data_IF_254387904418
#
_entry.id   IF_254387904418
#
_cell.length_a   1.000
_cell.length_b   1.000
_cell.length_c   1.000
_cell.angle_alpha   90.00
_cell.angle_beta   90.00
_cell.angle_gamma   90.00
#
_symmetry.space_group_name_H-M   'P 1'
#
loop_
_entity.id
_entity.type
_entity.pdbx_description
1 polymer ?
#
# COMPACT_ATOMS: atom_id res chain seq x y z
N UNK A 1 -1.64 -52.61 -24.81
CA UNK A 1 -2.89 -51.90 -25.84
C UNK A 1 -4.56 -52.37 -25.04
N UNK A 2 -4.38 -51.81 -24.12
CA UNK A 2 -6.16 -51.47 -23.77
C UNK A 2 -6.63 -50.33 -23.42
N UNK A 3 -7.99 -49.76 -24.16
CA UNK A 3 -8.94 -48.80 -23.87
C UNK A 3 -9.82 -49.13 -22.77
N UNK A 4 -10.61 -48.06 -21.97
CA UNK A 4 -11.47 -48.60 -21.23
C UNK A 4 -11.51 -48.25 -19.99
N UNK A 5 -11.74 -47.17 -19.35
CA UNK A 5 -13.25 -46.97 -19.63
C UNK A 5 -14.02 -45.56 -18.93
N UNK A 6 -14.68 -44.70 -18.82
CA UNK A 6 -14.91 -43.18 -17.96
C UNK A 6 -16.54 -43.54 -17.80
N UNK A 7 -17.22 -43.66 -16.65
CA UNK A 7 -17.93 -43.84 -15.94
C UNK A 7 -18.40 -43.26 -14.83
N UNK A 8 -19.06 -42.34 -14.50
CA UNK A 8 -20.16 -41.59 -13.83
C UNK A 8 -20.08 -42.74 -12.13
N UNK A 9 -19.66 -41.83 -11.44
CA UNK A 9 -20.08 -41.65 -9.93
C UNK A 9 -20.90 -40.45 -9.52
N UNK A 10 -22.47 -40.34 -9.99
CA UNK A 10 -23.27 -39.17 -8.96
C UNK A 10 -23.85 -39.51 -8.24
N UNK A 11 -23.29 -38.76 -6.94
CA UNK A 11 -24.24 -39.29 -5.38
C UNK A 11 -24.27 -38.03 -4.25
N UNK A 12 -25.10 -37.34 -4.44
CA UNK A 12 -26.02 -36.06 -4.06
C UNK A 12 -26.06 -36.51 -2.28
N UNK A 13 -25.76 -35.31 -1.78
CA UNK A 13 -26.50 -34.72 -0.73
C UNK A 13 -26.74 -33.33 -0.52
N UNK A 14 -27.20 -32.67 -0.78
CA UNK A 14 -28.56 -32.07 0.03
C UNK A 14 -27.91 -31.24 1.29
N UNK A 15 -28.66 -29.49 1.18
CA UNK A 15 -29.31 -28.93 2.20
C UNK A 15 -28.39 -27.88 3.12
N UNK A 16 -28.39 -26.48 3.09
CA UNK A 16 -28.60 -25.64 3.97
C UNK A 16 -28.45 -24.62 3.85
N UNK A 17 -29.17 -23.58 2.76
CA UNK A 17 -28.96 -22.17 2.72
C UNK A 17 -30.19 -21.75 3.92
N UNK A 18 -29.81 -21.17 4.62
CA UNK A 18 -30.07 -20.46 6.14
C UNK A 18 -30.24 -18.68 5.19
N UNK A 19 -31.21 -18.29 4.62
CA UNK A 19 -31.19 -16.83 4.29
C UNK A 19 -32.37 -16.03 5.47
N UNK A 20 -31.30 -14.99 6.23
CA UNK A 20 -32.31 -13.79 6.58
C UNK A 20 -32.18 -12.80 6.21
N UNK A 21 -33.47 -12.48 5.74
CA UNK A 21 -34.33 -11.57 4.80
C UNK A 21 -34.57 -10.60 5.95
N UNK A 22 -34.02 -9.55 6.73
CA UNK A 22 -34.17 -8.48 7.66
C UNK A 22 -34.83 -7.51 6.23
N UNK A 23 -36.27 -7.03 6.75
CA UNK A 23 -36.62 -6.28 5.78
C UNK A 23 -36.65 -4.45 6.22
N UNK A 24 -35.81 -3.53 5.32
CA UNK A 24 -36.38 -2.21 5.44
C UNK A 24 -37.90 -2.32 5.67
N UNK A 25 -38.03 -1.05 6.40
CA UNK A 25 -39.48 -0.58 7.08
C UNK A 25 -38.97 1.05 6.68
N UNK A 26 -39.91 1.39 5.80
CA UNK A 26 -39.35 2.81 5.31
C UNK A 26 -41.04 3.53 5.24
N UNK A 27 -41.18 5.08 5.95
CA UNK A 27 -41.95 5.86 5.91
C UNK A 27 -43.92 5.83 6.15
N UNK A 28 -44.14 6.65 7.08
CA UNK A 28 -44.72 7.99 6.39
C UNK A 28 -44.06 9.63 6.81
N UNK A 29 -43.95 10.22 5.70
CA UNK A 29 -44.83 11.57 5.44
C UNK A 29 -45.21 12.26 7.08
N UNK A 30 -45.25 13.55 7.01
CA UNK A 30 -44.70 14.54 6.43
C UNK A 30 -44.22 15.77 7.69
N UNK A 31 -43.57 17.11 7.54
CA UNK A 31 -44.03 18.34 6.94
C UNK A 31 -43.07 19.22 7.31
N UNK A 32 -42.54 19.79 5.94
CA UNK A 32 -41.31 20.69 5.88
C UNK A 32 -42.43 21.56 6.68
N UNK A 33 -41.17 22.68 7.50
CA UNK A 33 -41.17 24.17 7.55
C UNK A 33 -39.80 24.59 7.68
N UNK A 34 -39.62 25.65 6.80
CA UNK A 34 -38.43 26.68 6.75
C UNK A 34 -38.13 27.15 8.19
N UNK A 35 -36.56 27.82 8.68
CA UNK A 35 -36.03 28.35 9.42
C UNK A 35 -34.81 28.48 8.87
N UNK A 36 -34.57 29.97 8.51
CA UNK A 36 -32.88 30.27 7.98
C UNK A 36 -32.96 30.90 9.16
N UNK A 37 -31.77 30.90 9.89
CA UNK A 37 -30.61 31.62 10.47
C UNK A 37 -29.46 31.03 10.63
N UNK A 38 -28.81 32.36 9.63
CA UNK A 38 -27.27 32.52 9.42
C UNK A 38 -26.94 32.69 11.00
N UNK A 39 -25.61 33.10 11.74
CA UNK A 39 -25.14 34.29 12.14
C UNK A 39 -23.77 34.42 10.82
N UNK A 40 -23.22 35.84 10.61
CA UNK A 40 -22.26 36.02 10.12
C UNK A 40 -20.93 36.20 11.05
N UNK A 41 -19.90 36.24 10.15
CA UNK A 41 -18.50 36.47 10.82
C UNK A 41 -18.60 37.90 11.41
N UNK A 42 -16.84 38.07 12.61
CA UNK A 42 -16.58 39.09 12.85
C UNK A 42 -15.31 38.56 12.98
N UNK A 43 -14.19 38.85 12.55
CA UNK A 43 -12.67 38.96 12.90
C UNK A 43 -12.55 39.97 14.26
N UNK A 44 -11.39 40.12 15.00
CA UNK A 44 -10.57 41.04 14.73
C UNK A 44 -9.16 40.76 15.58
N UNK A 45 -7.70 40.42 14.96
CA UNK A 45 -6.53 41.24 15.13
C UNK A 45 -6.12 40.74 16.78
N UNK A 46 -4.82 39.83 16.68
CA UNK A 46 -3.69 40.14 16.60
C UNK A 46 -2.95 40.46 18.11
N UNK A 47 -2.43 40.07 18.48
CA UNK A 47 -1.39 40.04 19.24
C UNK A 47 -0.02 39.15 19.20
N UNK A 48 1.18 40.01 18.64
CA UNK A 48 2.73 38.97 18.33
C UNK A 48 3.04 39.24 19.47
N UNK A 49 3.66 37.91 19.98
CA UNK A 49 4.69 37.68 21.43
C UNK A 49 5.99 36.75 21.23
N UNK A 50 7.36 37.20 20.92
CA UNK A 50 8.22 36.52 21.16
C UNK A 50 8.25 35.74 22.16
N UNK A 51 9.18 33.78 21.89
CA UNK A 51 9.42 32.89 22.86
C UNK A 51 10.27 32.22 21.97
N UNK A 52 12.03 32.66 21.96
CA UNK A 52 12.93 31.68 21.94
C UNK A 52 13.33 31.40 23.42
N UNK A 53 13.25 30.13 23.60
CA UNK A 53 14.63 29.84 24.21
C UNK A 53 14.06 28.08 24.01
N UNK A 54 15.01 27.38 23.57
CA UNK A 54 16.34 26.36 24.17
C UNK A 54 15.86 25.43 24.94
N UNK A 55 16.83 24.26 24.52
CA UNK A 55 17.52 23.28 24.86
C UNK A 55 17.29 22.52 25.91
N UNK A 56 17.74 21.23 25.37
CA UNK A 56 18.48 19.92 25.65
C UNK A 56 18.47 19.21 24.67
N UNK A 57 19.73 18.53 24.12
CA UNK A 57 20.94 18.93 24.68
C UNK A 57 21.26 17.03 25.30
N UNK A 58 20.98 16.22 24.70
CA UNK A 58 22.00 14.73 25.25
C UNK A 58 22.88 14.51 24.82
N UNK A 59 24.20 14.75 24.48
CA UNK A 59 25.08 14.33 23.74
C UNK A 59 26.04 13.74 25.28
N UNK A 60 25.78 13.02 25.64
CA UNK A 60 27.13 12.43 26.46
C UNK A 60 27.15 11.16 26.48
N UNK A 61 28.26 10.35 25.84
CA UNK A 61 28.53 8.77 26.84
C UNK A 61 28.92 7.41 25.72
N UNK A 62 29.62 7.66 24.63
CA UNK A 62 30.81 6.61 24.51
C UNK A 62 30.31 5.23 25.09
N UNK A 63 29.81 4.80 24.04
CA UNK A 63 29.37 3.03 23.60
C UNK A 63 30.08 2.44 22.30
N UNK A 64 30.41 1.56 22.50
CA UNK A 64 31.01 0.42 21.13
C UNK A 64 29.82 0.27 19.89
N UNK A 65 30.24 0.86 18.65
CA UNK A 65 29.53 0.64 17.44
C UNK A 65 28.87 -0.69 17.23
N UNK A 66 27.42 -0.48 17.80
CA UNK A 66 26.29 -1.36 17.52
C UNK A 66 25.79 -0.30 16.49
N UNK A 67 25.44 -1.30 15.85
CA UNK A 67 24.70 -0.78 14.44
C UNK A 67 23.50 -0.19 14.71
N UNK A 68 23.39 1.52 14.71
CA UNK A 68 22.13 1.89 15.59
C UNK A 68 20.76 1.32 14.70
N UNK A 69 20.62 0.66 15.25
CA UNK A 69 19.28 -0.08 15.05
C UNK A 69 17.85 1.30 14.61
N UNK A 70 17.58 1.36 13.63
CA UNK A 70 16.10 2.62 13.26
C UNK A 70 15.58 2.97 13.74
N UNK A 71 15.07 3.94 13.66
CA UNK A 71 14.30 4.39 14.87
C UNK A 71 12.93 3.88 14.79
N UNK A 72 12.14 3.99 16.02
CA UNK A 72 10.91 3.22 15.90
C UNK A 72 10.15 3.82 15.36
N UNK A 73 9.29 3.12 14.10
CA UNK A 73 8.53 3.36 13.42
C UNK A 73 6.94 4.38 14.38
N UNK A 74 7.06 5.77 13.38
CA UNK A 74 5.68 6.75 13.91
C UNK A 74 4.65 6.00 13.11
N UNK A 75 3.49 6.27 14.08
CA UNK A 75 2.29 5.64 14.01
C UNK A 75 1.08 7.14 13.31
N UNK A 76 1.95 7.65 13.02
CA UNK A 76 1.25 9.29 13.12
C UNK A 76 0.27 9.75 14.00
N UNK A 77 -0.10 10.98 13.63
CA UNK A 77 -1.48 11.40 14.29
C UNK A 77 -2.77 10.44 14.93
N UNK A 78 -2.91 9.24 14.75
CA UNK A 78 -3.76 7.95 15.15
C UNK A 78 -3.79 7.13 16.43
N UNK A 79 -2.12 7.24 16.93
CA UNK A 79 -1.93 6.75 18.29
C UNK A 79 -1.12 7.99 19.28
N UNK A 80 -1.36 7.82 20.37
CA UNK A 80 -0.93 8.85 21.49
C UNK A 80 0.45 8.13 21.70
N UNK A 81 0.84 7.13 21.77
CA UNK A 81 1.98 6.38 22.01
C UNK A 81 2.63 5.34 21.50
N UNK A 82 3.58 4.97 20.86
CA UNK A 82 4.54 3.71 20.61
C UNK A 82 5.45 2.74 21.40
N UNK A 83 4.65 1.52 21.97
CA UNK A 83 5.85 1.10 22.70
C UNK A 83 6.58 0.32 22.00
N UNK A 84 8.12 0.48 21.43
CA UNK A 84 8.94 0.08 20.99
C UNK A 84 9.78 -1.07 21.49
N UNK A 85 9.37 -2.64 20.90
CA UNK A 85 10.26 -3.69 22.01
C UNK A 85 11.64 -3.53 22.13
N UNK A 86 12.46 -2.54 21.32
CA UNK A 86 13.75 -2.52 20.61
C UNK A 86 14.49 -1.39 21.95
N UNK A 87 12.91 -0.04 22.37
CA UNK A 87 13.24 1.15 23.33
C UNK A 87 13.37 0.72 24.90
N UNK A 88 11.93 -0.56 25.01
CA UNK A 88 11.72 -0.83 26.42
C UNK A 88 12.33 -2.05 27.20
N UNK A 89 12.22 -2.11 28.04
CA UNK A 89 12.27 -3.00 29.11
C UNK A 89 11.04 -3.92 29.44
N UNK A 90 10.82 -5.08 28.86
CA UNK A 90 9.80 -5.98 29.39
C UNK A 90 9.39 -6.15 30.65
N UNK A 91 10.35 -5.92 31.87
CA UNK A 91 10.29 -6.45 33.15
C UNK A 91 9.23 -5.27 33.42
N UNK A 92 9.24 -4.04 32.80
CA UNK A 92 8.59 -2.99 33.43
C UNK A 92 7.33 -2.22 32.27
N UNK A 93 7.42 -2.38 31.29
CA UNK A 93 6.10 -1.98 30.10
C UNK A 93 5.55 -3.52 30.27
N UNK A 94 4.23 -3.64 30.82
CA UNK A 94 3.60 -4.73 30.55
C UNK A 94 3.05 -5.26 29.43
N UNK A 95 2.77 -4.41 28.85
CA UNK A 95 2.13 -4.66 26.78
C UNK A 95 3.05 -4.09 25.86
N UNK A 96 4.10 -5.18 25.52
CA UNK A 96 4.37 -5.28 24.49
C UNK A 96 4.33 -6.49 23.37
N UNK A 97 5.27 -6.20 22.19
CA UNK A 97 5.25 -6.78 20.66
C UNK A 97 6.63 -7.58 20.82
N UNK A 98 6.45 -9.05 21.13
CA UNK A 98 7.76 -9.13 20.82
C UNK A 98 8.32 -10.11 19.63
N UNK A 99 9.31 -10.38 18.99
CA UNK A 99 9.69 -10.79 17.45
C UNK A 99 10.54 -12.21 18.35
N UNK A 100 10.39 -13.21 17.96
CA UNK A 100 11.36 -14.84 18.01
C UNK A 100 12.16 -14.86 17.96
N UNK A 101 12.95 -13.63 16.94
CA UNK A 101 14.08 -13.52 15.90
C UNK A 101 14.13 -12.20 15.36
N UNK A 102 15.12 -11.76 15.42
CA UNK A 102 15.72 -10.66 14.66
C UNK A 102 16.03 -10.50 13.57
N UNK A 103 16.33 -11.96 12.62
CA UNK A 103 16.84 -11.75 11.56
C UNK A 103 16.13 -12.89 11.00
N UNK A 104 15.44 -12.91 9.77
CA UNK A 104 14.31 -13.95 9.40
C UNK A 104 15.23 -14.62 7.98
N UNK A 105 15.32 -15.35 7.80
CA UNK A 105 15.77 -15.54 6.06
C UNK A 105 14.43 -16.00 5.69
N UNK A 106 14.23 -15.73 3.81
CA UNK A 106 13.20 -16.09 3.29
C UNK A 106 12.65 -17.34 3.46
N UNK A 107 11.23 -17.45 3.08
CA UNK A 107 11.02 -19.23 3.67
C UNK A 107 11.23 -19.78 4.51
N UNK A 108 11.49 -18.76 5.81
CA UNK A 108 11.73 -19.13 7.43
C UNK A 108 10.77 -18.49 7.99
N UNK A 109 10.27 -18.82 9.13
CA UNK A 109 8.77 -18.44 9.95
C UNK A 109 9.44 -17.81 11.14
N UNK A 110 8.87 -16.34 11.05
CA UNK A 110 9.58 -15.60 12.48
C UNK A 110 8.01 -15.16 13.54
N UNK A 111 8.00 -15.72 14.33
CA UNK A 111 6.78 -15.27 15.28
C UNK A 111 6.69 -14.22 16.15
N UNK A 112 5.76 -13.09 15.71
CA UNK A 112 5.74 -11.68 17.05
C UNK A 112 4.47 -11.84 17.67
N UNK A 113 4.90 -12.02 18.91
CA UNK A 113 3.89 -12.26 20.16
C UNK A 113 3.88 -10.99 20.89
N UNK A 114 2.31 -10.18 20.77
CA UNK A 114 1.58 -9.07 21.37
C UNK A 114 1.20 -9.81 22.82
N UNK A 115 1.71 -9.51 23.99
CA UNK A 115 1.60 -9.88 24.83
C UNK A 115 1.39 -8.73 25.95
N UNK A 116 0.03 -9.32 26.79
CA UNK A 116 -0.67 -8.55 27.73
C UNK A 116 -0.34 -9.06 29.23
N UNK A 117 0.58 -8.24 29.74
CA UNK A 117 0.47 -8.68 31.55
C UNK A 117 -0.13 -7.61 31.98
N UNK A 118 -1.12 -6.88 31.53
CA UNK A 118 -1.27 -5.73 32.27
C UNK A 118 -2.87 -6.55 33.13
N UNK A 119 -3.42 -5.86 33.79
CA UNK A 119 -4.68 -5.91 34.41
C UNK A 119 -6.17 -5.75 33.41
N UNK A 120 -5.39 -5.18 32.73
CA UNK A 120 -6.87 -4.74 31.55
C UNK A 120 -6.97 -5.00 29.91
N UNK A 121 -7.99 -5.11 29.48
CA UNK A 121 -8.16 -5.97 28.76
C UNK A 121 -7.89 -4.85 27.82
N UNK A 122 -6.90 -5.36 26.89
CA UNK A 122 -6.40 -4.74 25.37
C UNK A 122 -7.19 -5.28 24.13
N UNK A 123 -7.96 -3.92 23.81
CA UNK A 123 -8.46 -4.31 22.47
C UNK A 123 -8.32 -3.90 21.45
N UNK A 124 -8.15 -4.85 20.20
CA UNK A 124 -7.19 -4.45 19.16
C UNK A 124 -7.83 -5.11 18.19
N UNK A 125 -7.78 -4.79 16.62
CA UNK A 125 -7.55 -5.69 15.57
C UNK A 125 -6.48 -6.31 15.37
N UNK A 126 -6.39 -7.98 14.94
CA UNK A 126 -5.84 -9.14 14.76
C UNK A 126 -5.38 -9.30 13.15
N UNK A 127 -6.50 -8.56 12.55
CA UNK A 127 -6.09 -7.93 10.76
C UNK A 127 -5.48 -6.84 10.55
N UNK A 128 -4.98 -6.15 11.73
CA UNK A 128 -4.91 -4.49 11.29
C UNK A 128 -3.28 -4.67 12.20
N UNK A 129 -2.38 -5.46 11.89
CA UNK A 129 -0.69 -6.28 11.40
C UNK A 129 -0.32 -4.77 10.73
N UNK A 130 1.03 -5.12 10.49
CA UNK A 130 1.53 -3.68 9.42
C UNK A 130 2.89 -4.47 9.43
N UNK A 131 3.55 -4.04 8.87
CA UNK A 131 4.79 -4.63 8.18
C UNK A 131 5.36 -3.42 7.24
N UNK A 132 6.09 -2.43 7.82
CA UNK A 132 6.99 -1.13 7.67
C UNK A 132 8.47 -1.94 7.01
N UNK A 133 8.69 -0.88 6.11
CA UNK A 133 9.92 -1.24 5.81
C UNK A 133 11.08 0.52 5.92
N UNK A 134 11.86 0.38 6.39
CA UNK A 134 13.20 1.44 6.09
C UNK A 134 13.87 1.59 5.35
N UNK A 135 13.99 2.60 5.19
CA UNK A 135 14.83 3.06 3.41
C UNK A 135 14.86 4.48 3.80
N UNK A 136 16.11 5.03 3.85
CA UNK A 136 17.25 6.59 3.45
C UNK A 136 16.33 7.13 4.40
N UNK A 137 16.19 6.88 5.97
CA UNK A 137 15.98 7.59 6.72
C UNK A 137 14.04 7.56 7.28
N UNK A 138 13.24 6.99 6.14
CA UNK A 138 12.10 6.69 6.43
C UNK A 138 11.07 5.29 6.58
N UNK A 139 9.98 5.21 7.00
CA UNK A 139 9.39 4.12 7.08
C UNK A 139 8.21 3.78 6.17
N UNK A 140 8.16 2.96 5.07
CA UNK A 140 7.43 2.27 4.30
C UNK A 140 6.58 1.39 4.57
N UNK A 141 5.02 1.98 4.29
CA UNK A 141 4.35 0.75 4.59
C UNK A 141 4.42 -0.74 3.12
N UNK A 142 3.99 -1.45 3.69
CA UNK A 142 4.64 -2.63 2.90
C UNK A 142 3.18 -3.82 2.70
N UNK A 143 3.00 -4.29 4.31
CA UNK A 143 1.64 -4.60 4.14
C UNK A 143 0.97 -4.77 5.45
N UNK A 144 -0.56 -5.21 5.47
CA UNK A 144 -1.18 -5.36 4.59
C UNK A 144 -1.91 -4.33 3.64
N UNK A 145 -2.71 -4.36 3.05
CA UNK A 145 -3.04 -3.29 1.75
C UNK A 145 -3.88 -2.78 2.13
N UNK A 146 -4.92 -3.92 2.74
CA UNK A 146 -6.30 -3.32 3.39
C UNK A 146 -6.49 -4.59 4.76
N UNK A 147 -7.44 -4.25 5.13
CA UNK A 147 -7.89 -4.97 6.35
C UNK A 147 -9.43 -4.87 6.87
N UNK A 148 -10.35 -6.08 7.27
CA UNK A 148 -11.09 -5.96 8.02
C UNK A 148 -11.20 -5.44 9.08
N UNK A 149 -12.54 -4.98 9.64
CA UNK A 149 -11.98 -4.18 10.98
C UNK A 149 -13.06 -4.72 12.06
N UNK A 150 -13.03 -6.13 12.27
CA UNK A 150 -13.40 -6.96 13.66
C UNK A 150 -12.71 -6.41 14.95
N UNK A 151 -13.30 -5.89 15.95
CA UNK A 151 -12.94 -5.84 17.51
C UNK A 151 -12.44 -7.25 18.13
N UNK A 152 -11.54 -7.52 18.47
CA UNK A 152 -10.84 -8.50 19.20
C UNK A 152 -9.98 -8.08 20.48
N UNK A 153 -9.76 -9.05 21.05
CA UNK A 153 -8.99 -8.68 22.30
C UNK A 153 -7.84 -9.70 22.72
N UNK A 154 -7.02 -8.93 23.55
CA UNK A 154 -6.16 -9.92 24.06
C UNK A 154 -6.42 -9.50 25.60
N UNK A 155 -6.86 -11.09 26.70
CA UNK A 155 -7.21 -11.00 27.93
C UNK A 155 -5.79 -10.55 28.74
N UNK A 156 -5.85 -9.84 30.08
CA UNK A 156 -4.91 -10.11 31.09
C UNK A 156 -4.65 -11.08 31.39
N UNK A 157 -2.91 -11.35 31.26
CA UNK A 157 -1.86 -12.77 31.21
C UNK A 157 -2.09 -13.17 29.82
N UNK A 158 -2.70 -12.82 28.89
CA UNK A 158 -2.63 -13.63 27.58
C UNK A 158 -2.05 -12.86 26.29
N UNK A 159 -1.54 -13.79 25.42
CA UNK A 159 -0.93 -13.18 24.48
C UNK A 159 -1.67 -13.75 22.77
N UNK A 160 -1.21 -12.74 21.73
CA UNK A 160 -1.77 -13.45 20.74
C UNK A 160 -0.66 -13.06 19.34
N UNK A 161 -0.59 -14.55 18.76
CA UNK A 161 0.82 -14.77 17.62
C UNK A 161 0.57 -14.38 16.40
N UNK A 162 1.31 -13.97 15.76
CA UNK A 162 1.42 -13.72 14.16
C UNK A 162 2.39 -14.96 13.43
N UNK A 163 2.27 -15.79 13.07
CA UNK A 163 3.65 -16.29 12.10
C UNK A 163 3.78 -16.39 10.95
N UNK A 164 4.81 -15.12 10.86
CA UNK A 164 5.19 -14.81 9.10
C UNK A 164 5.80 -15.32 8.40
N UNK A 165 5.60 -15.53 7.15
CA UNK A 165 6.71 -16.79 6.31
C UNK A 165 7.21 -15.37 5.18
N UNK A 166 8.46 -14.87 4.85
CA UNK A 166 7.81 -14.31 3.74
C UNK A 166 8.41 -14.90 2.95
N UNK A 167 8.21 -15.02 1.27
CA UNK A 167 7.83 -15.51 0.41
C UNK A 167 7.73 -14.92 -0.80
N UNK A 168 8.85 -14.86 -1.87
CA UNK A 168 9.00 -14.28 -3.34
C UNK A 168 8.52 -14.99 -4.67
N UNK A 169 8.54 -16.52 -4.00
CA UNK A 169 7.64 -17.71 -4.79
C UNK A 169 6.62 -17.21 -5.59
N UNK A 170 6.85 -17.09 -7.29
CA UNK A 170 6.15 -16.03 -7.77
C UNK A 170 5.76 -14.89 -8.41
N UNK A 171 6.52 -14.09 -7.88
CA UNK A 171 6.48 -12.63 -7.79
C UNK A 171 5.98 -11.74 -9.42
N UNK A 172 6.97 -12.49 -10.08
CA UNK A 172 7.13 -11.73 -11.61
C UNK A 172 5.93 -13.05 -12.53
N UNK A 173 5.08 -14.00 -11.93
CA UNK A 173 4.12 -14.71 -12.75
C UNK A 173 2.78 -13.98 -13.35
N UNK A 174 2.83 -12.16 -13.14
CA UNK A 174 2.27 -11.25 -13.99
C UNK A 174 0.78 -11.36 -12.89
N UNK A 175 0.28 -12.14 -11.98
CA UNK A 175 -0.68 -12.35 -10.85
C UNK A 175 -0.30 -10.78 -9.86
N UNK A 176 -1.94 -10.98 -9.03
CA UNK A 176 -1.58 -10.02 -8.42
C UNK A 176 -1.13 -10.22 -7.02
N UNK A 177 -0.55 -9.78 -6.32
CA UNK A 177 0.33 -10.04 -5.38
C UNK A 177 -0.90 -10.10 -3.92
N UNK A 178 -1.33 -11.48 -3.75
CA UNK A 178 -2.03 -11.53 -2.52
C UNK A 178 -1.84 -10.28 -1.35
N UNK A 179 -3.13 -9.51 -0.98
CA UNK A 179 -2.79 -8.32 -0.31
C UNK A 179 -2.24 -8.73 1.59
N UNK A 180 -1.90 -10.30 1.34
CA UNK A 180 -1.52 -10.75 2.54
C UNK A 180 -2.86 -10.38 3.69
N UNK A 181 -3.20 -11.48 4.28
CA UNK A 181 -4.17 -11.44 5.56
C UNK A 181 -4.32 -12.46 6.60
N UNK A 182 -4.87 -13.19 7.41
CA UNK A 182 -5.59 -13.28 8.30
C UNK A 182 -4.73 -12.90 9.91
N UNK A 183 -4.51 -13.63 10.94
CA UNK A 183 -5.18 -13.06 12.22
C UNK A 183 -3.90 -14.05 12.79
N UNK A 184 -3.17 -15.41 12.04
CA UNK A 184 -2.33 -15.97 12.82
C UNK A 184 -1.24 -15.98 12.04
N UNK A 185 -1.35 -17.31 11.10
CA UNK A 185 -0.36 -17.49 9.87
C UNK A 185 -0.63 -16.51 8.36
N UNK A 186 0.55 -16.22 8.31
CA UNK A 186 0.66 -15.10 7.56
C UNK A 186 1.97 -15.37 6.24
N UNK A 187 1.61 -15.29 4.95
CA UNK A 187 2.80 -14.95 4.31
C UNK A 187 2.76 -13.63 4.11
N UNK A 188 4.37 -13.28 3.91
CA UNK A 188 4.64 -12.01 3.31
C UNK A 188 5.24 -11.88 1.93
N UNK A 189 4.70 -11.66 0.92
CA UNK A 189 4.93 -11.69 -0.39
C UNK A 189 5.98 -10.36 -1.15
N UNK A 190 6.49 -10.35 -2.10
CA UNK A 190 7.05 -9.46 -2.60
C UNK A 190 7.66 -8.50 -1.53
N UNK A 191 8.84 -8.97 -0.93
CA UNK A 191 9.93 -8.58 0.27
C UNK A 191 11.38 -8.65 0.05
N UNK A 192 11.78 -7.95 -0.29
CA UNK A 192 13.35 -7.76 -0.67
C UNK A 192 14.16 -7.73 0.80
N UNK A 193 15.23 -7.50 0.67
CA UNK A 193 16.53 -7.74 1.80
C UNK A 193 16.10 -6.51 2.59
N UNK A 194 16.11 -6.35 3.50
CA UNK A 194 16.38 -5.10 4.58
C UNK A 194 15.61 -5.14 5.95
N UNK A 195 15.74 -3.46 6.56
CA UNK A 195 14.95 -3.72 7.75
C UNK A 195 14.03 -3.59 8.06
N UNK A 196 13.13 -4.21 8.62
CA UNK A 196 11.61 -4.07 8.77
C UNK A 196 11.28 -3.68 9.77
N UNK A 197 9.92 -3.35 10.43
CA UNK A 197 9.13 -3.35 11.83
C UNK A 197 7.64 -4.18 11.51
N UNK A 198 7.85 -5.25 12.67
CA UNK A 198 6.01 -5.36 12.36
C UNK A 198 5.47 -4.87 13.65
N UNK A 199 4.09 -4.63 13.20
CA UNK A 199 3.14 -3.85 13.90
C UNK A 199 2.07 -3.98 14.73
N UNK A 200 1.12 -4.01 15.73
CA UNK A 200 0.01 -3.78 15.72
C UNK A 200 -0.23 -2.52 16.49
N UNK A 201 -1.76 -2.71 16.45
CA UNK A 201 -2.50 -1.27 17.76
C UNK A 201 -3.61 -1.71 18.71
N UNK A 202 -3.96 -1.35 19.56
CA UNK A 202 -5.08 -1.02 20.39
C UNK A 202 -5.24 0.18 21.05
N UNK A 203 -5.86 -0.63 22.18
CA UNK A 203 -6.51 0.67 23.34
C UNK A 203 -7.07 -0.26 24.33
N UNK A 204 -6.58 -0.36 25.97
CA UNK A 204 -7.62 -0.76 26.73
C UNK A 204 -8.58 -0.12 26.87
N UNK A 205 -9.84 -1.74 27.15
CA UNK A 205 -11.11 -0.95 26.61
C UNK A 205 -11.69 -0.05 28.19
N UNK A 206 -11.09 0.02 29.33
CA UNK A 206 -11.61 0.81 29.91
C UNK A 206 -11.10 2.51 29.57
N UNK A 207 -9.89 2.90 28.86
CA UNK A 207 -9.55 4.25 28.58
C UNK A 207 -8.97 4.43 27.22
N UNK A 208 -10.21 3.86 26.21
CA UNK A 208 -10.23 4.20 24.73
C UNK A 208 -10.21 5.58 24.77
N UNK A 209 -10.55 6.60 25.32
CA UNK A 209 -10.64 7.81 25.21
C UNK A 209 -9.60 8.80 25.67
N UNK A 210 -8.83 7.63 25.95
CA UNK A 210 -7.68 8.95 27.17
C UNK A 210 -6.59 8.16 26.51
N UNK A 211 -5.99 7.15 25.56
CA UNK A 211 -4.59 6.12 25.27
C UNK A 211 -5.23 5.12 23.65
N UNK A 212 -4.50 5.85 22.83
CA UNK A 212 -4.58 4.80 21.87
C UNK A 212 -3.22 4.06 21.74
N UNK A 213 -2.92 2.89 21.84
CA UNK A 213 -1.10 2.30 21.56
C UNK A 213 -0.80 1.87 20.16
N UNK A 214 0.13 2.02 19.83
CA UNK A 214 0.84 1.24 18.71
C UNK A 214 1.68 0.30 19.58
N UNK A 215 2.08 -0.95 19.00
CA UNK A 215 3.16 -1.94 19.42
C UNK A 215 3.89 -2.05 18.50
N UNK A 216 4.96 -1.84 18.31
CA UNK A 216 6.20 -2.09 17.11
C UNK A 216 7.35 -2.47 17.78
N UNK A 217 8.08 -3.92 16.84
CA UNK A 217 9.31 -4.20 17.01
C UNK A 217 10.17 -4.49 15.60
N UNK A 218 11.46 -4.50 15.36
CA UNK A 218 12.03 -4.40 14.10
C UNK A 218 12.53 -5.74 13.89
N UNK A 219 12.87 -6.02 12.59
CA UNK A 219 13.42 -7.36 12.42
C UNK A 219 14.15 -6.96 11.45
N UNK A 220 15.70 -8.22 10.50
CA UNK A 220 16.32 -7.81 9.39
C UNK A 220 15.68 -8.80 8.66
N UNK A 221 15.45 -8.70 7.76
CA UNK A 221 15.07 -10.15 6.42
C UNK A 221 16.29 -10.10 5.31
N UNK A 222 17.03 -10.94 5.58
CA UNK A 222 17.80 -11.62 4.61
C UNK A 222 17.11 -12.46 3.28
N UNK A 223 17.22 -11.79 2.73
CA UNK A 223 16.86 -12.41 1.49
C UNK A 223 17.33 -12.00 -0.10
N UNK A 224 16.93 -11.96 -1.23
CA UNK A 224 17.49 -11.45 -1.79
C UNK A 224 16.38 -9.98 -2.41
N UNK A 225 17.96 -8.90 -2.73
CA UNK A 225 16.91 -7.46 -3.25
C UNK A 225 16.24 -7.73 -4.52
N UNK A 226 15.07 -7.22 -4.59
CA UNK A 226 14.28 -7.50 -5.30
C UNK A 226 14.89 -6.68 -7.09
N UNK A 227 14.54 -7.37 -8.20
CA UNK A 227 14.89 -6.97 -8.95
C UNK A 227 13.66 -6.41 -10.41
N UNK A 228 13.75 -5.16 -10.88
CA UNK A 228 12.91 -4.51 -11.35
C UNK A 228 12.71 -5.31 -12.70
N UNK A 229 12.08 -5.92 -13.20
CA UNK A 229 11.55 -6.42 -13.90
C UNK A 229 10.14 -6.82 -14.84
N UNK A 230 9.85 -6.70 -16.16
CA UNK A 230 8.84 -7.32 -16.58
C UNK A 230 8.33 -8.21 -15.89
N UNK A 231 7.12 -8.66 -15.69
CA UNK A 231 5.81 -9.35 -15.28
C UNK A 231 5.74 -10.28 -16.71
N UNK A 232 5.37 -11.48 -16.16
CA UNK A 232 4.83 -12.45 -17.20
C UNK A 232 3.75 -11.98 -17.90
N UNK A 233 2.72 -11.69 -17.33
CA UNK A 233 1.74 -11.06 -17.96
C UNK A 233 1.43 -9.88 -19.45
N UNK A 234 3.40 -9.22 -19.53
CA UNK A 234 3.19 -8.64 -20.61
C UNK A 234 3.63 -9.51 -22.04
N UNK A 235 2.57 -9.67 -22.92
CA UNK A 235 2.56 -10.69 -23.78
C UNK A 235 3.51 -10.17 -25.21
N UNK A 236 3.41 -8.97 -25.44
CA UNK A 236 3.98 -8.05 -26.69
C UNK A 236 4.37 -6.53 -26.13
N UNK A 237 5.52 -6.00 -27.29
CA UNK A 237 6.27 -4.51 -26.82
C UNK A 237 5.99 -4.41 -28.12
N UNK A 238 6.04 -2.84 -28.50
CA UNK A 238 6.48 -2.70 -30.11
C UNK A 238 6.37 -1.21 -29.36
N UNK A 239 7.65 -0.24 -30.50
CA UNK A 239 7.99 0.75 -30.76
C UNK A 239 6.84 1.78 -31.51
N UNK A 240 6.11 2.32 -31.08
CA UNK A 240 5.37 3.58 -31.86
C UNK A 240 6.28 5.18 -32.55
N UNK A 241 6.47 5.48 -33.22
CA UNK A 241 7.11 6.65 -33.53
C UNK A 241 6.00 7.86 -33.73
N UNK A 242 6.85 8.48 -33.38
CA UNK A 242 5.70 9.90 -32.11
C UNK A 242 4.70 10.94 -33.56
N UNK A 243 4.63 10.20 -34.54
CA UNK A 243 3.70 11.04 -35.31
C UNK A 243 2.42 10.66 -35.43
N UNK A 244 1.87 10.16 -34.49
CA UNK A 244 0.14 10.01 -34.47
C UNK A 244 -0.36 10.41 -33.62
N UNK A 245 0.54 10.89 -32.44
CA UNK A 245 -0.82 11.86 -31.11
C UNK A 245 -0.76 13.03 -31.39
N UNK A 246 -1.51 13.62 -32.37
CA UNK A 246 -2.01 14.84 -32.45
C UNK A 246 -3.52 14.21 -32.56
N UNK A 247 -4.08 14.43 -31.73
CA UNK A 247 -6.44 13.94 -31.82
C UNK A 247 -6.27 14.99 -32.85
N UNK A 248 -7.05 15.04 -34.11
CA UNK A 248 -7.83 15.87 -35.39
C UNK A 248 -8.22 16.96 -34.41
N UNK A 249 -7.64 18.00 -34.17
CA UNK A 249 -8.39 19.20 -33.83
C UNK A 249 -7.68 20.73 -34.40
N UNK A 250 -8.89 20.23 -35.55
CA UNK A 250 -8.71 21.92 -36.30
C UNK A 250 -8.97 22.90 -35.47
N UNK A 251 -7.50 23.62 -35.43
CA UNK A 251 -7.39 25.20 -34.85
C UNK A 251 -6.06 26.01 -35.47
N UNK A 252 -5.93 26.59 -36.17
CA UNK A 252 -5.49 27.38 -36.93
C UNK A 252 -4.26 29.07 -35.86
N UNK A 253 -3.40 28.25 -35.45
CA UNK A 253 -2.88 29.62 -34.70
C UNK A 253 -1.34 29.20 -34.21
N UNK A 254 -0.67 30.36 -35.25
CA UNK A 254 0.88 30.22 -34.67
C UNK A 254 0.96 30.79 -33.42
N UNK A 255 2.09 30.23 -32.39
CA UNK A 255 2.70 30.13 -31.77
C UNK A 255 4.28 29.56 -31.62
N UNK A 256 5.38 30.41 -31.94
CA UNK A 256 6.76 29.88 -31.80
C UNK A 256 6.90 30.00 -30.23
N UNK A 257 6.90 28.72 -29.66
CA UNK A 257 7.11 28.43 -28.70
C UNK A 257 7.71 27.29 -27.97
N UNK A 258 8.82 26.57 -28.23
CA UNK A 258 9.50 25.72 -27.61
C UNK A 258 8.81 24.66 -27.36
N UNK A 259 7.86 23.38 -28.00
CA UNK A 259 7.46 22.17 -27.81
C UNK A 259 8.39 21.33 -27.81
N UNK A 260 8.80 20.65 -26.45
CA UNK A 260 9.86 19.88 -26.15
C UNK A 260 9.29 18.61 -26.78
N UNK A 261 10.71 17.85 -27.31
CA UNK A 261 10.46 16.72 -28.44
C UNK A 261 9.18 15.95 -28.94
N UNK A 262 8.77 16.09 -29.77
CA UNK A 262 8.12 15.80 -30.85
C UNK A 262 8.38 14.50 -31.58
N UNK A 263 9.45 14.11 -30.95
CA UNK A 263 10.44 12.73 -31.91
C UNK A 263 10.82 11.50 -30.51
N UNK A 264 9.52 11.77 -29.57
CA UNK A 264 9.51 10.63 -28.30
C UNK A 264 9.11 9.01 -28.68
N UNK A 265 9.95 8.34 -29.43
CA UNK A 265 9.21 6.84 -29.93
C UNK A 265 8.52 6.32 -28.68
N UNK A 266 7.13 6.27 -28.58
CA UNK A 266 6.36 5.15 -27.43
C UNK A 266 6.34 3.75 -27.51
N UNK A 267 6.94 3.34 -26.17
CA UNK A 267 6.89 1.92 -26.24
C UNK A 267 5.26 1.64 -25.68
N UNK A 268 4.74 0.84 -26.93
CA UNK A 268 3.52 -0.18 -26.13
C UNK A 268 3.44 -1.53 -25.68
N UNK A 269 3.05 -1.45 -24.67
CA UNK A 269 2.92 -2.54 -24.49
C UNK A 269 1.73 -3.99 -23.95
N UNK A 270 1.11 -4.88 -24.56
CA UNK A 270 0.02 -5.18 -24.45
C UNK A 270 0.28 -6.61 -23.31
N UNK A 271 -0.86 -6.43 -22.35
CA UNK A 271 -1.34 -6.67 -21.00
C UNK A 271 -2.30 -8.10 -21.30
N UNK A 272 -2.03 -9.82 -20.91
CA UNK A 272 -2.92 -10.38 -20.49
C UNK A 272 -3.81 -9.98 -19.29
N UNK A 273 -3.25 -9.41 -18.30
CA UNK A 273 -4.29 -8.97 -17.32
C UNK A 273 -5.56 -8.79 -17.56
N UNK A 274 -6.83 -8.77 -16.83
CA UNK A 274 -8.15 -8.42 -17.74
C UNK A 274 -8.52 -9.59 -18.38
N UNK A 275 -9.94 -9.39 -18.73
CA UNK A 275 -10.71 -10.33 -18.90
C UNK A 275 -11.29 -9.82 -21.07
N UNK A 276 -10.59 -9.75 -21.79
CA UNK A 276 -11.27 -9.31 -23.17
C UNK A 276 -12.66 -9.92 -23.39
N UNK A 277 -13.49 -10.92 -22.56
CA UNK A 277 -14.58 -11.45 -22.94
C UNK A 277 -15.52 -11.21 -22.21
N UNK A 278 -14.79 -10.27 -21.16
CA UNK A 278 -16.38 -9.86 -20.20
C UNK A 278 -16.10 -8.39 -20.56
N UNK A 279 -17.71 -8.24 -20.31
CA UNK A 279 -18.46 -7.43 -20.45
C UNK A 279 -18.23 -5.87 -19.32
N UNK A 280 -17.73 -6.13 -18.38
CA UNK A 280 -17.55 -5.59 -17.42
C UNK A 280 -16.22 -4.77 -17.73
N UNK A 281 -15.37 -5.92 -18.50
CA UNK A 281 -14.13 -5.46 -18.36
C UNK A 281 -13.79 -4.11 -20.08
N UNK A 282 -12.93 -3.11 -20.23
CA UNK A 282 -12.60 -2.29 -20.96
C UNK A 282 -11.48 -2.01 -21.08
N UNK A 283 -11.10 -1.80 -22.33
CA UNK A 283 -9.45 -1.61 -23.25
C UNK A 283 -9.41 -0.51 -22.50
N UNK A 284 -8.47 -0.05 -22.27
CA UNK A 284 -7.66 1.03 -21.41
C UNK A 284 -6.15 1.06 -21.24
N UNK A 285 -5.51 2.49 -21.54
CA UNK A 285 -3.93 2.67 -21.69
C UNK A 285 -3.69 3.34 -19.84
N UNK A 286 -2.30 3.10 -19.76
CA UNK A 286 -1.94 3.18 -18.34
C UNK A 286 -0.23 3.72 -18.90
N UNK A 287 -0.18 5.41 -19.15
CA UNK A 287 0.54 5.91 -19.84
C UNK A 287 1.41 6.19 -19.47
N UNK A 288 2.86 5.95 -18.58
CA UNK A 288 4.28 6.49 -17.92
C UNK A 288 4.74 7.33 -19.13
N UNK A 289 5.63 8.13 -18.14
CA UNK A 289 6.11 9.57 -18.80
C UNK A 289 7.18 9.34 -18.27
N UNK A 290 8.39 9.47 -18.31
CA UNK A 290 9.68 9.75 -17.66
C UNK A 290 10.09 11.30 -17.56
N UNK A 291 9.90 12.31 -16.35
CA UNK A 291 10.24 13.35 -16.53
C UNK A 291 11.48 13.81 -15.39
N UNK A 292 12.03 15.12 -15.80
CA UNK A 292 13.03 15.38 -14.95
C UNK A 292 12.79 16.09 -13.45
N UNK A 293 12.21 16.70 -13.80
CA UNK A 293 11.39 17.27 -12.24
C UNK A 293 9.89 17.55 -12.06
N UNK A 294 9.32 17.58 -11.13
CA UNK A 294 8.35 17.58 -10.42
C UNK A 294 7.77 19.16 -10.87
N UNK A 295 6.75 18.94 -12.49
CA UNK A 295 6.07 20.36 -12.78
C UNK A 295 5.33 21.03 -11.38
N UNK A 296 6.12 22.44 -11.61
CA UNK A 296 5.33 23.04 -10.81
C UNK A 296 3.31 23.59 -11.57
N UNK A 297 3.30 22.94 -12.53
CA UNK A 297 1.92 22.76 -13.10
C UNK A 297 1.18 21.70 -12.25
N UNK A 298 1.07 21.36 -11.35
CA UNK A 298 -0.20 20.78 -10.76
C UNK A 298 0.76 20.53 -9.00
N UNK A 299 -0.04 21.04 -7.65
CA UNK A 299 0.71 20.92 -6.74
C UNK A 299 0.29 19.64 -6.26
N UNK A 300 0.68 18.41 -6.55
CA UNK A 300 0.62 17.22 -6.33
C UNK A 300 1.94 16.78 -5.95
N UNK A 301 2.41 16.85 -4.39
CA UNK A 301 3.97 16.76 -4.21
C UNK A 301 4.31 14.77 -4.79
N UNK A 302 5.19 14.48 -5.63
CA UNK A 302 5.57 13.20 -5.83
C UNK A 302 5.39 12.14 -5.23
N UNK A 303 4.44 11.19 -5.65
CA UNK A 303 4.25 9.77 -4.47
C UNK A 303 5.77 9.37 -4.50
N UNK A 304 6.29 9.26 -3.38
CA UNK A 304 7.90 8.33 -3.09
C UNK A 304 7.43 6.99 -2.66
N UNK A 305 7.58 6.43 -3.59
CA UNK A 305 7.50 4.47 -3.71
C UNK A 305 8.78 3.72 -3.31
N UNK A 306 9.14 2.71 -2.42
CA UNK A 306 9.74 1.63 -2.83
C UNK A 306 9.64 0.41 -3.43
N UNK A 307 10.37 -0.62 -3.87
CA UNK A 307 10.56 -1.46 -4.32
C UNK A 307 9.00 -2.33 -4.12
N UNK A 308 9.03 -2.64 -2.97
CA UNK A 308 7.69 -3.50 -2.35
C UNK A 308 6.64 -2.64 -2.28
N UNK A 309 6.38 -1.16 -2.69
CA UNK A 309 5.23 -0.73 -2.75
C UNK A 309 5.08 -1.18 -4.27
N UNK A 310 5.81 -0.68 -5.03
CA UNK A 310 5.78 -1.32 -6.62
C UNK A 310 5.50 -1.95 -6.81
N UNK A 311 5.76 -3.17 -6.78
CA UNK A 311 5.53 -4.37 -6.92
C UNK A 311 3.97 -4.55 -6.81
N UNK A 312 2.88 -3.82 -5.56
CA UNK A 312 1.54 -4.13 -5.33
C UNK A 312 0.57 -2.79 -6.18
N UNK A 313 2.06 -2.07 -7.26
CA UNK A 313 1.13 -1.38 -8.21
C UNK A 313 1.42 -2.31 -9.59
N UNK A 314 1.00 -3.33 -10.14
CA UNK A 314 1.66 -4.19 -11.60
C UNK A 314 1.88 -3.09 -12.27
N UNK A 315 1.12 -2.23 -12.62
CA UNK A 315 0.89 -1.28 -14.07
C UNK A 315 2.01 -0.28 -13.47
N UNK A 316 2.31 0.53 -12.57
CA UNK A 316 3.25 0.98 -12.73
C UNK A 316 4.80 -0.04 -12.60
N UNK A 317 4.86 -1.09 -11.75
CA UNK A 317 5.75 -2.01 -11.98
C UNK A 317 6.28 -2.12 -13.46
N UNK A 318 5.37 -2.63 -13.86
CA UNK A 318 5.96 -3.44 -15.76
C UNK A 318 6.21 -1.61 -16.31
N UNK A 319 5.48 -0.85 -16.28
CA UNK A 319 5.60 0.60 -16.85
C UNK A 319 7.18 0.98 -16.83
N UNK A 320 7.73 0.75 -15.92
CA UNK A 320 8.92 1.45 -15.26
C UNK A 320 9.69 0.60 -15.42
N UNK A 321 9.63 -0.82 -15.17
CA UNK A 321 10.87 -2.24 -15.84
C UNK A 321 10.46 -1.95 -17.09
N UNK A 322 9.85 -1.40 -17.93
CA UNK A 322 9.66 -1.82 -19.62
C UNK A 322 10.74 -0.35 -20.33
N UNK A 323 10.46 0.57 -19.01
CA UNK A 323 11.16 1.84 -19.30
C UNK A 323 12.69 1.81 -19.35
N UNK A 324 12.73 0.81 -18.19
CA UNK A 324 14.64 0.85 -17.78
C UNK A 324 15.34 0.09 -18.94
N UNK A 325 14.40 -1.38 -19.47
CA UNK A 325 14.55 -1.95 -20.52
C UNK A 325 14.68 -1.80 -21.29
N UNK A 326 14.01 -0.94 -22.42
CA UNK A 326 14.10 -0.38 -23.31
C UNK A 326 14.95 1.09 -23.79
N UNK A 327 15.26 1.73 -22.75
CA UNK A 327 15.48 2.75 -22.76
C UNK A 327 14.56 3.83 -23.06
N UNK A 328 13.91 3.62 -23.24
CA UNK A 328 12.50 4.95 -23.84
C UNK A 328 12.19 5.33 -22.33
N UNK A 329 11.55 6.66 -22.98
CA UNK A 329 10.64 7.75 -21.65
C UNK A 329 9.40 7.91 -21.84
N UNK A 330 8.66 7.19 -22.80
CA UNK A 330 7.43 6.62 -23.14
C UNK A 330 6.89 6.09 -22.61
N UNK A 331 6.24 4.83 -22.18
CA UNK A 331 5.31 3.84 -21.78
C UNK A 331 4.26 3.75 -21.59
N UNK A 332 3.20 3.07 -23.14
CA UNK A 332 1.74 2.65 -22.73
C UNK A 332 1.48 1.56 -22.41
N UNK A 333 0.90 1.04 -21.53
CA UNK A 333 0.85 -0.34 -21.50
C UNK A 333 -1.20 -0.46 -21.64
N UNK A 334 -1.62 -1.37 -22.46
CA UNK A 334 -2.58 -1.55 -22.79
C UNK A 334 -3.73 -2.84 -22.13
N UNK A 335 -4.31 -3.01 -21.53
CA UNK A 335 -4.71 -3.41 -20.53
C UNK A 335 -6.64 -3.72 -20.29
N UNK A 336 -6.87 -4.90 -19.85
CA UNK A 336 -8.49 -5.06 -20.16
C UNK A 336 -8.61 -4.66 -18.59
N UNK A 337 -9.29 -4.06 -17.99
CA UNK A 337 -9.89 -3.26 -16.79
C UNK A 337 -11.41 -3.19 -16.39
N UNK A 338 -11.74 -3.65 -14.91
CA UNK A 338 -13.19 -3.32 -14.68
C UNK A 338 -13.68 -3.07 -13.66
N UNK A 339 -11.95 -2.07 -12.99
CA UNK A 339 -12.32 -0.68 -12.42
C UNK A 339 -12.81 0.34 -12.46
N UNK A 340 -13.70 1.18 -11.76
CA UNK A 340 -14.10 2.66 -12.64
C UNK A 340 -13.64 3.50 -11.61
N UNK A 341 -13.00 4.92 -11.59
CA UNK A 341 -12.58 4.93 -13.26
C UNK A 341 -11.19 3.61 -13.05
N UNK A 342 -10.76 3.55 -14.29
CA UNK A 342 -10.18 2.68 -14.91
C UNK A 342 -8.54 2.14 -14.01
N UNK A 343 -8.15 1.31 -13.71
CA UNK A 343 -7.33 1.40 -12.63
C UNK A 343 -7.27 1.73 -11.02
N UNK A 344 -8.96 2.15 -11.08
CA UNK A 344 -9.00 2.40 -9.43
C UNK A 344 -8.74 4.13 -9.47
N UNK A 345 -8.98 4.94 -8.30
CA UNK A 345 -9.15 5.70 -7.44
C UNK A 345 -7.26 6.19 -7.67
N UNK A 346 -6.74 7.29 -8.13
CA UNK A 346 -5.71 7.57 -7.66
C UNK A 346 -4.09 6.94 -8.64
N UNK A 347 -4.40 6.10 -9.39
CA UNK A 347 -3.56 5.38 -10.40
C UNK A 347 -2.78 6.87 -11.19
N UNK A 348 -3.52 7.82 -11.39
CA UNK A 348 -2.75 8.91 -11.70
C UNK A 348 -2.31 9.94 -10.73
N UNK A 349 -1.56 10.35 -11.55
CA UNK A 349 -0.47 10.67 -10.48
C UNK A 349 0.75 11.18 -11.33
N UNK A 350 1.81 11.83 -10.40
CA UNK A 350 3.36 12.07 -10.12
C UNK A 350 3.75 10.84 -9.07
N UNK A 351 4.84 10.15 -9.68
CA UNK A 351 6.06 9.01 -8.45
C UNK A 351 7.03 9.37 -8.63
N UNK A 352 7.52 9.29 -7.33
CA UNK A 352 9.55 9.23 -7.23
C UNK A 352 9.61 7.63 -6.88
N UNK A 353 10.44 6.85 -7.87
CA UNK A 353 11.26 5.81 -7.52
C UNK A 353 12.63 5.81 -7.67
N UNK A 354 13.36 5.58 -6.51
CA UNK A 354 14.82 5.77 -6.86
C UNK A 354 15.64 6.90 -7.03
N UNK A 355 14.50 8.30 -7.21
CA UNK A 355 15.38 9.59 -7.24
C UNK A 355 14.91 10.18 -8.74
N UNK A 356 14.46 9.37 -9.76
CA UNK A 356 13.78 9.58 -10.62
C UNK A 356 11.98 9.31 -11.03
N UNK A 357 11.32 10.82 -11.70
CA UNK A 357 10.36 10.87 -11.33
C UNK A 357 9.70 10.32 -12.60
N UNK A 358 7.97 10.04 -12.49
CA UNK A 358 7.65 9.24 -13.00
C UNK A 358 6.03 10.16 -13.50
N UNK A 359 5.43 10.82 -14.27
CA UNK A 359 4.05 10.80 -14.79
C UNK A 359 3.06 10.35 -15.42
N UNK A 360 1.77 9.70 -14.43
CA UNK A 360 1.30 8.22 -14.73
C UNK A 360 -0.24 9.45 -15.17
N UNK A 361 -0.52 8.65 -16.25
CA UNK A 361 -1.94 9.12 -16.68
C UNK A 361 -2.81 7.62 -17.64
N UNK A 362 -4.08 7.59 -16.74
CA UNK A 362 -4.90 6.22 -17.59
C UNK A 362 -6.40 7.11 -18.01
N UNK A 363 -6.19 6.14 -19.15
CA UNK A 363 -7.57 6.90 -20.22
C UNK A 363 -7.92 4.86 -20.58
N UNK A 364 -9.94 5.16 -20.41
CA UNK A 364 -10.27 4.17 -21.47
C UNK A 364 -9.84 4.28 -23.08
N UNK A 365 -9.53 3.34 -23.65
CA UNK A 365 -9.41 3.06 -24.92
C UNK A 365 -10.64 2.72 -26.07
N UNK A 366 -11.09 3.56 -26.33
CA UNK A 366 -12.27 3.53 -28.00
C UNK A 366 -12.34 2.30 -29.01
N UNK A 367 -12.59 0.96 -28.78
CA UNK A 367 -12.60 0.16 -29.75
C UNK A 367 -13.05 0.10 -31.22
#
# INVERSE_FOLDING_TARGET
>A
MDKLDRRHLLGLSAAGFGAVVGCLDSDPEATAENGSDEPDGNGSEGEDGDGDENASGNEDGNGTETAQHPPCPDYGDSVDRVVCYDAIDPETEPTYLEPSARTVEEGTTVEFSLTNDSDETLATNFYNWRVDKYVDGEWYRVAPLGHPDPLMSVEPGEQHTWTVTPDNDGILDGDRIASGGGTEELTLVGVGSGTYAFRARGWFEDSRDDEILAFATTFELESAALTLEPTDAIEEVELESGDDIDGDGDDAGDDDGDSADEDSDTLVAHSTRGDSDDEYHRLAAFELEVVDEPSDEGNADPQHVITEQLLRFEQLWDAIALADEHDVSAVRLEEYDATYPVFGRGSDGLYEYQGQYYRVRTRELEE
#
